data_IF_662415413082
#
_entry.id   IF_662415413082
#
_cell.length_a   1.000
_cell.length_b   1.000
_cell.length_c   1.000
_cell.angle_alpha   90.00
_cell.angle_beta   90.00
_cell.angle_gamma   90.00
#
_symmetry.space_group_name_H-M   'P 1'
#
loop_
_entity.id
_entity.type
_entity.pdbx_description
1 polymer ?
#
# COMPACT_ATOMS: atom_id res chain seq x y z
N UNK A 1 -17.38 -8.15 -42.65
CA UNK A 1 -17.82 -6.51 -42.30
C UNK A 1 -16.91 -6.35 -40.61
N UNK A 2 -16.74 -7.35 -40.03
CA UNK A 2 -15.47 -6.97 -38.72
C UNK A 2 -14.17 -6.69 -38.53
N UNK A 3 -13.45 -6.65 -39.98
CA UNK A 3 -12.06 -6.84 -40.22
C UNK A 3 -11.88 -5.16 -40.86
N UNK A 4 -12.89 -4.85 -41.36
CA UNK A 4 -13.19 -3.20 -41.86
C UNK A 4 -13.27 -2.21 -41.12
N UNK A 5 -13.96 -3.03 -39.93
CA UNK A 5 -14.07 -1.77 -38.88
C UNK A 5 -12.80 -1.58 -38.14
N UNK A 6 -11.88 -2.90 -37.50
CA UNK A 6 -11.12 -2.80 -36.96
C UNK A 6 -9.85 -1.68 -38.00
N UNK A 7 -9.85 -1.90 -39.43
CA UNK A 7 -8.28 -1.00 -39.87
C UNK A 7 -9.48 0.80 -39.83
N UNK A 8 -10.60 0.83 -39.82
CA UNK A 8 -10.78 2.34 -39.79
C UNK A 8 -10.88 2.74 -37.83
N UNK A 9 -10.66 1.65 -37.14
CA UNK A 9 -11.17 2.12 -35.71
C UNK A 9 -9.19 2.41 -35.40
N UNK A 10 -8.10 1.58 -35.83
CA UNK A 10 -6.65 1.89 -35.89
C UNK A 10 -6.36 3.10 -36.48
N UNK A 11 -6.79 3.12 -37.84
CA UNK A 11 -6.55 4.37 -38.54
C UNK A 11 -6.84 5.98 -37.80
N UNK A 12 -8.26 5.58 -37.00
CA UNK A 12 -8.41 6.65 -36.34
C UNK A 12 -8.26 6.95 -35.26
N UNK A 13 -7.36 5.99 -34.62
CA UNK A 13 -6.27 6.33 -33.23
C UNK A 13 -5.27 6.95 -34.04
N UNK A 14 -4.39 5.94 -34.92
CA UNK A 14 -3.02 6.88 -35.62
C UNK A 14 -3.45 8.36 -35.76
N UNK A 15 -4.36 8.31 -36.62
CA UNK A 15 -4.80 10.19 -36.77
C UNK A 15 -4.84 10.93 -35.73
N UNK A 16 -5.34 10.38 -34.66
CA UNK A 16 -5.89 11.04 -33.08
C UNK A 16 -4.52 11.41 -32.69
N UNK A 17 -3.45 10.25 -32.31
CA UNK A 17 -1.88 10.15 -31.60
C UNK A 17 -1.29 11.15 -32.57
N UNK A 18 -1.04 11.19 -34.07
CA UNK A 18 -0.27 12.55 -34.88
C UNK A 18 -1.10 13.53 -34.43
N UNK A 19 -2.19 13.91 -34.03
CA UNK A 19 -2.90 15.33 -34.08
C UNK A 19 -2.11 15.97 -32.75
N UNK A 20 -2.37 14.83 -31.65
CA UNK A 20 -1.91 15.29 -30.28
C UNK A 20 -0.30 15.65 -30.19
N UNK A 21 -0.06 15.26 -30.91
CA UNK A 21 1.72 15.41 -30.94
C UNK A 21 2.20 16.84 -31.68
N UNK A 22 1.49 16.84 -32.45
CA UNK A 22 1.83 18.51 -33.58
C UNK A 22 1.33 19.51 -32.27
N UNK A 23 1.69 19.85 -30.76
CA UNK A 23 1.47 21.44 -31.11
C UNK A 23 2.59 22.23 -31.71
N UNK A 24 2.51 22.35 -33.34
CA UNK A 24 3.72 23.14 -33.87
C UNK A 24 3.01 24.57 -34.25
N UNK A 25 3.83 25.60 -34.19
CA UNK A 25 3.99 26.82 -34.08
C UNK A 25 3.80 27.07 -35.72
N UNK A 26 2.88 28.11 -35.92
CA UNK A 26 2.03 27.62 -37.18
C UNK A 26 3.10 28.36 -38.17
N UNK A 27 4.22 28.13 -38.45
CA UNK A 27 5.07 28.05 -39.67
C UNK A 27 6.19 27.01 -40.40
N UNK A 28 5.65 26.15 -39.83
CA UNK A 28 6.24 24.32 -40.79
C UNK A 28 5.59 24.59 -41.97
N UNK A 29 6.54 24.44 -42.98
CA UNK A 29 5.80 24.23 -44.01
C UNK A 29 5.92 22.56 -44.38
N UNK A 30 4.80 22.20 -44.79
CA UNK A 30 4.49 19.80 -44.94
C UNK A 30 5.11 20.36 -46.21
N UNK A 31 6.20 18.90 -45.73
CA UNK A 31 7.14 17.71 -47.01
C UNK A 31 6.08 16.67 -46.73
N UNK A 32 6.18 15.75 -48.10
CA UNK A 32 5.22 14.66 -48.19
C UNK A 32 5.54 13.59 -47.37
N UNK A 33 4.20 13.19 -47.17
CA UNK A 33 3.98 11.94 -46.54
C UNK A 33 4.43 10.60 -47.29
N UNK A 34 5.16 9.75 -47.68
CA UNK A 34 5.09 8.69 -48.45
C UNK A 34 3.95 7.36 -48.16
N UNK A 35 3.18 7.26 -48.97
CA UNK A 35 2.32 5.84 -48.48
C UNK A 35 2.98 4.60 -47.77
N UNK A 36 2.13 4.32 -46.85
CA UNK A 36 2.81 3.29 -45.74
C UNK A 36 2.25 2.01 -46.39
N UNK A 37 3.25 0.87 -47.11
CA UNK A 37 3.13 -0.32 -47.34
C UNK A 37 2.15 -1.60 -46.20
N UNK A 38 1.52 -2.69 -46.21
CA UNK A 38 1.36 -3.35 -46.09
C UNK A 38 2.47 -4.59 -44.94
N UNK A 39 3.52 -4.50 -45.37
CA UNK A 39 4.95 -4.56 -44.58
C UNK A 39 5.22 -4.14 -43.11
N UNK A 40 4.91 -2.36 -43.25
CA UNK A 40 4.57 -1.57 -42.34
C UNK A 40 3.56 -1.81 -41.38
N UNK A 41 2.88 -2.94 -41.79
CA UNK A 41 1.64 -2.92 -40.90
C UNK A 41 1.46 -4.08 -40.19
N UNK A 42 2.44 -5.49 -40.40
CA UNK A 42 2.70 -6.33 -39.96
C UNK A 42 3.73 -6.40 -38.76
N UNK A 43 4.58 -5.35 -39.30
CA UNK A 43 5.60 -4.56 -37.61
C UNK A 43 4.92 -3.76 -36.76
N UNK A 44 3.85 -3.18 -36.89
CA UNK A 44 3.04 -2.70 -36.61
C UNK A 44 1.95 -3.18 -35.21
N UNK A 45 1.76 -4.47 -35.95
CA UNK A 45 0.84 -5.83 -35.50
C UNK A 45 1.65 -6.24 -34.20
N UNK A 46 3.16 -6.26 -34.71
CA UNK A 46 4.10 -7.12 -34.03
C UNK A 46 4.74 -6.32 -32.89
N UNK A 47 4.46 -5.04 -32.90
CA UNK A 47 4.59 -3.77 -31.15
C UNK A 47 2.87 -4.37 -30.96
N UNK A 48 3.30 -4.99 -29.55
CA UNK A 48 2.40 -5.64 -29.07
C UNK A 48 1.33 -4.39 -29.11
N UNK A 49 -0.36 -4.73 -28.86
CA UNK A 49 -1.17 -3.94 -28.68
C UNK A 49 -0.68 -3.57 -27.28
N UNK A 50 -0.74 -4.46 -26.52
CA UNK A 50 -0.05 -4.36 -25.10
C UNK A 50 1.01 -2.86 -25.05
N UNK A 51 1.79 -2.99 -25.68
CA UNK A 51 2.80 -1.36 -25.44
C UNK A 51 2.16 -0.14 -25.73
N UNK A 52 1.33 -0.46 -26.85
CA UNK A 52 0.08 0.67 -26.94
C UNK A 52 -0.42 0.78 -26.14
N UNK A 53 -1.13 -0.38 -25.51
CA UNK A 53 -1.98 0.23 -24.10
C UNK A 53 -1.00 0.88 -22.78
N UNK A 54 0.34 0.25 -22.88
CA UNK A 54 0.95 0.65 -21.58
C UNK A 54 1.15 2.44 -22.23
N UNK A 55 1.42 2.83 -23.36
CA UNK A 55 1.21 4.45 -23.27
C UNK A 55 0.20 4.93 -22.88
N UNK A 56 -0.94 4.57 -23.50
CA UNK A 56 -2.21 5.06 -22.68
C UNK A 56 -2.52 4.87 -20.92
N UNK A 57 -2.03 3.84 -20.73
CA UNK A 57 -2.41 3.51 -19.18
C UNK A 57 -1.63 4.69 -18.42
N UNK A 58 -2.47 6.01 -18.62
CA UNK A 58 -1.90 6.65 -17.17
C UNK A 58 -1.33 6.66 -15.63
N UNK A 59 -1.02 5.40 -15.68
CA UNK A 59 -1.11 4.64 -14.03
C UNK A 59 0.26 3.98 -13.61
N UNK A 60 1.47 4.76 -14.16
CA UNK A 60 2.84 4.08 -13.85
C UNK A 60 2.78 3.57 -11.90
N UNK A 61 3.80 2.59 -11.93
CA UNK A 61 3.90 2.58 -10.00
C UNK A 61 4.58 4.14 -9.26
N UNK A 62 3.24 3.99 -8.33
CA UNK A 62 3.61 5.08 -7.08
C UNK A 62 4.05 4.52 -6.06
N UNK A 63 4.98 5.64 -5.23
CA UNK A 63 5.62 5.58 -3.90
C UNK A 63 4.87 6.01 -3.36
N UNK A 64 4.15 5.63 -1.88
CA UNK A 64 3.20 6.51 -1.01
C UNK A 64 4.12 7.27 -0.19
N UNK A 65 3.51 8.15 0.19
CA UNK A 65 3.96 9.12 0.90
C UNK A 65 3.06 10.24 1.85
N UNK A 66 3.12 10.65 2.72
CA UNK A 66 2.18 11.47 3.65
C UNK A 66 3.09 13.13 4.08
N UNK A 67 2.25 14.09 4.06
CA UNK A 67 2.50 15.42 4.36
C UNK A 67 2.29 15.23 5.94
N UNK A 68 3.17 15.16 6.83
CA UNK A 68 2.81 15.34 8.25
C UNK A 68 2.83 16.95 8.83
N UNK A 69 1.62 17.60 8.96
CA UNK A 69 1.20 19.32 9.69
C UNK A 69 1.57 19.01 11.08
N UNK A 70 2.01 18.62 11.62
CA UNK A 70 3.04 18.56 13.30
C UNK A 70 1.82 18.07 13.77
N UNK A 71 1.87 18.33 15.57
CA UNK A 71 1.26 18.04 16.41
C UNK A 71 -0.56 18.52 16.09
N UNK A 72 -1.20 17.47 16.36
CA UNK A 72 -3.03 16.90 16.10
C UNK A 72 -3.26 17.65 14.88
N UNK A 73 -2.43 17.73 13.83
CA UNK A 73 -3.06 18.69 12.53
C UNK A 73 -2.95 17.23 11.29
N UNK A 74 -4.08 17.18 11.40
CA UNK A 74 -4.39 15.87 9.95
C UNK A 74 -3.08 15.91 8.95
N UNK A 75 -2.92 14.66 8.62
CA UNK A 75 -1.56 14.34 7.66
C UNK A 75 -2.42 14.72 5.78
N UNK A 76 -2.00 14.86 5.01
CA UNK A 76 -1.93 14.95 3.67
C UNK A 76 -1.28 13.56 3.30
N UNK A 77 -2.62 12.99 2.21
CA UNK A 77 -1.89 12.08 1.50
C UNK A 77 -1.51 12.22 -0.16
N UNK A 78 -0.83 11.59 -0.93
CA UNK A 78 -0.34 11.84 -2.26
C UNK A 78 -1.71 12.38 -3.39
N UNK A 79 -1.32 14.16 -3.48
CA UNK A 79 -2.62 14.40 -4.46
C UNK A 79 -2.80 13.70 -5.47
N UNK A 80 -1.98 13.26 -6.28
CA UNK A 80 -1.90 12.28 -7.57
C UNK A 80 -2.77 10.87 -7.34
N UNK A 81 -2.85 10.71 -6.25
CA UNK A 81 -3.81 9.36 -6.01
C UNK A 81 -5.23 9.39 -5.79
N UNK A 82 -4.99 10.66 -4.69
CA UNK A 82 -6.32 10.57 -3.89
C UNK A 82 -7.73 10.32 -4.55
N UNK A 83 -7.47 10.67 -5.94
CA UNK A 83 -9.05 10.59 -6.71
C UNK A 83 -9.68 9.10 -6.56
N UNK A 84 -8.51 7.85 -6.85
CA UNK A 84 -8.36 7.31 -6.88
C UNK A 84 -8.76 5.44 -5.56
N UNK A 85 -7.61 6.55 -4.65
CA UNK A 85 -7.92 5.64 -3.48
C UNK A 85 -9.01 5.01 -2.78
N UNK A 86 -10.02 5.81 -2.87
CA UNK A 86 -11.59 5.52 -2.39
C UNK A 86 -12.05 5.04 -3.47
N UNK A 87 -11.78 4.80 -4.43
CA UNK A 87 -12.60 3.91 -5.71
C UNK A 87 -12.00 2.86 -5.49
N UNK A 88 -10.79 2.68 -4.94
CA UNK A 88 -10.44 1.24 -4.94
C UNK A 88 -10.11 0.48 -3.37
N UNK A 89 -10.82 0.92 -2.45
CA UNK A 89 -10.98 1.06 -1.05
C UNK A 89 -9.38 0.64 -0.51
N UNK A 90 -8.88 1.53 -0.62
CA UNK A 90 -7.11 2.04 0.08
C UNK A 90 -7.98 3.15 0.74
N UNK A 91 -7.18 2.81 2.09
CA UNK A 91 -6.66 4.16 2.87
C UNK A 91 -5.77 4.29 3.52
N UNK A 92 -5.80 5.32 4.26
CA UNK A 92 -4.53 6.22 4.67
C UNK A 92 -5.13 6.75 6.00
N UNK A 93 -5.98 7.50 6.61
CA UNK A 93 -6.56 7.89 7.62
C UNK A 93 -8.05 7.60 7.94
N UNK A 94 -8.16 7.34 9.26
CA UNK A 94 -9.43 6.73 9.42
C UNK A 94 -10.61 8.13 10.33
N UNK A 95 -11.71 8.37 10.70
CA UNK A 95 -12.26 9.36 11.04
C UNK A 95 -11.60 10.36 11.96
N UNK A 96 -10.95 11.23 10.75
CA UNK A 96 -10.43 12.87 11.37
C UNK A 96 -11.08 13.96 12.09
N UNK A 97 -12.41 13.31 12.82
CA UNK A 97 -13.05 14.62 13.30
C UNK A 97 -12.96 13.87 15.03
N UNK A 98 -12.18 12.38 14.87
CA UNK A 98 -11.86 11.82 16.52
C UNK A 98 -10.67 10.93 16.21
N UNK A 99 -10.13 11.74 18.18
CA UNK A 99 -8.46 11.15 18.51
C UNK A 99 -8.80 9.72 18.41
N UNK A 100 -8.69 8.77 17.41
CA UNK A 100 -8.61 7.64 17.46
C UNK A 100 -7.49 7.23 16.55
N UNK A 101 -6.44 6.66 17.11
CA UNK A 101 -5.18 6.01 16.45
C UNK A 101 -5.30 4.16 16.30
N UNK A 102 -4.93 4.18 14.64
CA UNK A 102 -4.76 2.41 14.71
C UNK A 102 -3.67 2.48 14.43
N UNK A 103 -3.00 1.41 14.96
CA UNK A 103 -1.38 1.10 15.35
C UNK A 103 -1.40 -0.07 14.89
N UNK A 104 -0.50 0.19 13.64
CA UNK A 104 0.21 -0.98 12.64
C UNK A 104 1.43 -1.56 12.33
N UNK A 105 2.07 -2.44 12.32
CA UNK A 105 3.62 -3.18 11.85
C UNK A 105 3.14 -4.00 10.61
N UNK A 106 4.68 -3.73 10.41
CA UNK A 106 5.13 -4.79 9.08
C UNK A 106 6.05 -5.14 9.71
N UNK A 107 5.80 -6.53 9.37
CA UNK A 107 6.72 -7.75 9.74
C UNK A 107 6.91 -8.44 8.67
N UNK A 108 8.18 -8.51 8.44
CA UNK A 108 8.99 -9.37 7.15
C UNK A 108 9.83 -10.16 7.56
N UNK A 109 10.26 -9.59 8.81
CA UNK A 109 10.88 -10.82 9.50
C UNK A 109 11.34 -10.13 11.38
N UNK A 110 11.99 -11.49 11.90
CA UNK A 110 11.87 -11.24 13.33
C UNK A 110 13.27 -10.74 13.59
N UNK A 111 13.60 -9.41 14.93
CA UNK A 111 14.35 -9.14 15.83
C UNK A 111 14.70 -9.29 17.36
N UNK A 112 13.90 -10.11 17.50
CA UNK A 112 13.69 -10.36 19.09
C UNK A 112 13.20 -9.21 19.94
N UNK A 113 12.21 -8.49 19.47
CA UNK A 113 10.92 -7.75 19.93
C UNK A 113 9.53 -7.56 19.79
N UNK A 114 9.50 -8.13 18.98
CA UNK A 114 7.87 -8.71 18.83
C UNK A 114 7.21 -9.22 20.15
N UNK A 115 7.44 -10.17 20.39
CA UNK A 115 7.85 -10.55 22.11
C UNK A 115 7.26 -9.64 22.58
N UNK A 116 8.48 -8.84 23.12
CA UNK A 116 7.71 -7.64 23.90
C UNK A 116 6.94 -6.48 23.68
N UNK A 117 6.87 -6.41 22.92
CA UNK A 117 5.79 -4.82 22.15
C UNK A 117 4.46 -5.78 22.11
N UNK A 118 3.86 -7.35 22.15
CA UNK A 118 3.07 -7.63 22.90
C UNK A 118 3.08 -7.61 23.92
N UNK A 119 3.77 -7.97 24.97
CA UNK A 119 3.28 -8.04 25.90
C UNK A 119 3.45 -6.34 26.66
N UNK A 120 3.84 -5.55 25.82
CA UNK A 120 3.16 -4.10 26.43
C UNK A 120 1.58 -4.04 26.05
N UNK A 121 1.82 -4.35 24.98
CA UNK A 121 0.09 -3.75 23.97
C UNK A 121 -0.83 -4.67 24.77
N UNK A 122 -0.67 -5.92 25.08
CA UNK A 122 -1.29 -6.64 26.57
C UNK A 122 -1.77 -6.04 27.86
N UNK A 123 -0.71 -5.29 28.31
CA UNK A 123 -0.59 -4.42 29.51
C UNK A 123 -1.53 -2.95 29.49
N UNK A 124 -1.83 -2.44 28.52
CA UNK A 124 -2.08 -1.66 28.08
C UNK A 124 -3.14 -1.79 27.16
N UNK A 125 -4.08 -3.19 26.88
CA UNK A 125 -4.81 -2.96 26.40
C UNK A 125 -5.40 -2.61 24.88
N UNK A 126 -4.30 -2.38 24.42
CA UNK A 126 -4.31 -1.90 22.99
C UNK A 126 -4.21 -2.59 21.78
N UNK A 127 -5.03 -2.24 20.97
CA UNK A 127 -5.57 -3.67 19.45
C UNK A 127 -4.42 -2.71 18.71
N UNK A 128 -3.72 -3.95 18.26
CA UNK A 128 -2.75 -3.50 17.07
C UNK A 128 -3.29 -4.35 15.57
N UNK A 129 -2.52 -3.81 14.48
CA UNK A 129 -2.41 -4.78 12.82
C UNK A 129 -1.31 -5.26 12.51
N UNK A 130 -0.97 -6.47 13.00
CA UNK A 130 0.51 -6.63 11.93
C UNK A 130 0.57 -7.40 10.85
N UNK A 131 0.84 -6.80 9.60
CA UNK A 131 1.03 -7.10 8.67
C UNK A 131 2.16 -7.92 8.24
N UNK A 132 2.00 -9.18 7.93
CA UNK A 132 3.53 -10.38 8.05
C UNK A 132 3.62 -10.90 6.72
N UNK A 133 4.42 -11.06 6.30
CA UNK A 133 4.97 -11.44 5.32
C UNK A 133 4.69 -13.68 5.77
N UNK A 134 4.59 -13.85 4.13
CA UNK A 134 4.33 -15.62 4.31
C UNK A 134 5.40 -15.63 5.15
N UNK A 135 7.14 -15.93 5.11
CA UNK A 135 8.13 -16.57 5.50
C UNK A 135 8.54 -16.15 7.02
N UNK A 136 7.36 -14.50 7.74
CA UNK A 136 7.41 -14.59 9.05
C UNK A 136 5.99 -15.68 9.39
N UNK A 137 5.16 -15.37 8.90
CA UNK A 137 4.43 -17.01 9.32
C UNK A 137 5.13 -18.15 9.86
N UNK A 138 5.55 -18.67 8.67
CA UNK A 138 6.45 -19.82 8.25
C UNK A 138 7.32 -20.28 9.62
N UNK A 139 8.17 -18.88 10.72
CA UNK A 139 9.36 -18.41 11.14
C UNK A 139 9.11 -18.54 12.13
N UNK A 140 8.11 -17.71 12.65
CA UNK A 140 7.74 -17.32 14.10
C UNK A 140 6.22 -17.78 14.19
N UNK A 141 5.55 -18.89 14.01
CA UNK A 141 4.34 -19.74 14.46
C UNK A 141 3.72 -19.10 15.81
N UNK A 142 4.61 -18.99 16.75
CA UNK A 142 4.05 -18.58 18.31
C UNK A 142 3.72 -17.23 18.08
N UNK A 143 4.46 -16.13 17.34
CA UNK A 143 4.45 -15.06 17.19
C UNK A 143 3.18 -14.61 16.92
N UNK A 144 2.97 -15.51 15.73
CA UNK A 144 1.41 -15.00 15.20
C UNK A 144 0.32 -15.60 15.93
N UNK A 145 0.31 -17.16 16.75
CA UNK A 145 -0.53 -16.96 17.77
C UNK A 145 -1.09 -16.18 18.69
N UNK A 146 0.00 -15.85 19.43
CA UNK A 146 0.22 -14.79 20.57
C UNK A 146 -0.45 -13.45 19.62
N UNK A 147 -0.53 -13.02 18.48
CA UNK A 147 -0.71 -12.01 17.91
C UNK A 147 -2.17 -12.10 18.00
N UNK A 148 -3.11 -13.51 17.56
CA UNK A 148 -4.73 -13.23 17.13
C UNK A 148 -5.25 -13.92 18.58
N UNK A 149 -4.36 -14.56 19.71
CA UNK A 149 -4.89 -14.91 21.14
C UNK A 149 -4.65 -13.83 21.88
N UNK A 150 -3.99 -12.53 22.09
CA UNK A 150 -4.19 -11.38 22.20
C UNK A 150 -5.11 -10.37 21.80
N UNK A 151 -5.39 -10.98 20.53
CA UNK A 151 -6.76 -9.75 20.29
C UNK A 151 -6.39 -9.16 19.18
N UNK A 152 -5.12 -9.37 18.91
CA UNK A 152 -4.77 -8.43 17.60
C UNK A 152 -4.82 -9.01 16.38
N UNK A 153 -5.04 -8.28 15.02
CA UNK A 153 -5.38 -8.98 14.11
C UNK A 153 -3.86 -8.77 13.21
N UNK A 154 -3.64 -10.00 12.81
CA UNK A 154 -2.60 -10.33 11.50
C UNK A 154 -3.46 -10.40 10.45
N UNK A 155 -2.53 -9.38 9.48
CA UNK A 155 -3.10 -8.84 8.35
C UNK A 155 -1.51 -9.32 6.99
N UNK A 156 -2.67 -9.31 5.56
CA UNK A 156 -1.38 -9.72 5.00
C UNK A 156 -0.47 -8.56 4.23
N UNK A 157 0.68 -9.17 4.26
CA UNK A 157 1.50 -8.22 3.40
C UNK A 157 2.51 -8.97 2.29
N UNK A 158 1.73 -9.64 1.86
CA UNK A 158 2.19 -10.39 0.68
C UNK A 158 3.20 -11.55 1.00
N UNK A 159 3.32 -12.48 -0.38
CA UNK A 159 4.25 -13.71 0.17
C UNK A 159 5.93 -13.30 0.16
N UNK A 160 6.45 -12.76 -1.06
CA UNK A 160 7.24 -12.68 -1.35
C UNK A 160 7.73 -11.05 -1.28
N UNK A 161 6.81 -10.19 -0.68
CA UNK A 161 7.12 -8.62 -0.42
C UNK A 161 7.55 -8.29 -1.82
N UNK A 162 7.01 -8.45 -3.01
CA UNK A 162 7.50 -7.68 -4.56
C UNK A 162 6.95 -6.34 -4.52
N UNK A 163 7.12 -5.72 -5.64
CA UNK A 163 6.43 -4.48 -5.80
C UNK A 163 4.91 -4.72 -6.49
N UNK A 164 4.13 -5.27 -5.72
CA UNK A 164 2.38 -5.08 -6.19
C UNK A 164 2.26 -4.70 -7.67
N UNK A 165 2.38 -3.27 -7.58
CA UNK A 165 2.41 -2.41 -8.73
C UNK A 165 3.21 -2.84 -10.06
N UNK A 166 4.12 -3.63 -10.21
CA UNK A 166 4.42 -4.23 -11.48
C UNK A 166 4.01 -5.56 -11.69
N UNK A 167 3.13 -6.17 -10.65
CA UNK A 167 2.61 -7.57 -11.26
C UNK A 167 1.45 -7.59 -11.97
N UNK A 168 1.07 -7.47 -13.05
CA UNK A 168 0.19 -7.06 -13.92
C UNK A 168 -0.50 -8.70 -14.63
N UNK A 169 0.23 -9.09 -14.05
CA UNK A 169 -0.60 -11.19 -14.19
C UNK A 169 -1.36 -11.37 -13.39
N UNK A 170 -2.43 -11.69 -13.27
CA UNK A 170 -3.11 -11.46 -12.52
C UNK A 170 -3.02 -12.93 -11.18
N UNK A 171 -2.71 -14.02 -12.16
CA UNK A 171 -2.53 -15.36 -11.43
C UNK A 171 -1.18 -15.43 -10.30
N UNK A 172 -0.48 -14.38 -10.70
CA UNK A 172 0.75 -13.86 -10.15
C UNK A 172 0.74 -13.00 -9.28
N UNK A 173 -0.29 -12.34 -9.16
CA UNK A 173 -0.93 -11.11 -8.29
C UNK A 173 -2.11 -11.72 -7.26
N UNK A 174 -2.48 -12.65 -7.72
CA UNK A 174 -3.44 -13.42 -6.41
C UNK A 174 -2.56 -14.56 -5.64
N UNK A 175 -1.25 -15.18 -6.36
CA UNK A 175 -0.51 -16.34 -5.59
C UNK A 175 0.32 -15.09 -4.36
N UNK A 176 0.22 -14.06 -4.50
CA UNK A 176 0.89 -13.39 -3.32
C UNK A 176 0.24 -13.49 -2.34
N UNK A 177 -1.33 -13.28 -2.36
CA UNK A 177 -2.22 -13.01 -1.39
C UNK A 177 -2.16 -14.36 -0.73
N UNK A 178 -2.81 -15.33 -1.55
CA UNK A 178 -3.52 -16.66 -1.23
C UNK A 178 -2.60 -17.54 -0.52
N UNK A 179 -1.08 -17.30 -0.86
CA UNK A 179 -0.30 -18.32 -0.13
C UNK A 179 0.22 -17.77 1.14
N UNK A 180 -0.32 -16.61 1.55
CA UNK A 180 -0.34 -15.77 3.11
C UNK A 180 -1.53 -16.73 3.92
N UNK A 181 -2.29 -16.53 2.63
CA UNK A 181 -3.80 -16.67 3.37
C UNK A 181 -3.88 -18.39 3.86
N UNK A 182 -3.12 -18.75 2.82
CA UNK A 182 -3.19 -20.58 3.60
C UNK A 182 -2.43 -20.79 4.12
N UNK A 183 -0.86 -20.10 4.19
CA UNK A 183 0.29 -20.21 5.51
C UNK A 183 -0.93 -19.80 6.98
N UNK A 184 -1.94 -19.05 7.11
CA UNK A 184 -1.91 -18.47 8.36
C UNK A 184 -3.29 -19.49 8.55
N UNK A 185 -4.22 -19.67 7.59
CA UNK A 185 -5.05 -20.91 7.87
C UNK A 185 -4.54 -22.00 8.34
N UNK A 186 -3.60 -22.90 8.05
CA UNK A 186 -3.23 -23.80 8.12
C UNK A 186 -2.67 -23.85 9.70
N UNK A 187 -2.01 -22.46 10.37
CA UNK A 187 -1.80 -22.40 11.50
C UNK A 187 -2.29 -22.13 12.15
N UNK A 188 -4.01 -21.12 12.46
CA UNK A 188 -4.77 -20.75 12.72
C UNK A 188 -5.90 -20.97 12.85
N UNK A 189 -6.13 -22.06 11.40
CA UNK A 189 -7.77 -22.52 11.70
C UNK A 189 -8.87 -21.44 10.86
N UNK A 190 -8.54 -20.30 11.07
CA UNK A 190 -9.18 -19.12 10.60
C UNK A 190 -9.42 -18.67 9.34
N UNK A 191 -9.77 -17.86 8.67
CA UNK A 191 -9.73 -16.83 7.76
C UNK A 191 -8.99 -15.61 8.07
N UNK A 192 -8.08 -15.19 6.54
CA UNK A 192 -6.95 -14.06 7.10
C UNK A 192 -8.32 -12.78 7.66
N UNK A 193 -7.90 -11.73 8.17
CA UNK A 193 -8.43 -10.36 7.63
C UNK A 193 -8.35 -9.91 6.64
N UNK A 194 -9.12 -9.33 5.83
CA UNK A 194 -9.17 -8.96 4.35
C UNK A 194 -8.37 -7.46 4.21
N UNK A 195 -7.36 -6.98 5.18
CA UNK A 195 -6.31 -6.08 5.03
C UNK A 195 -5.19 -6.33 4.54
N UNK A 196 -4.83 -5.53 3.66
CA UNK A 196 -3.79 -5.57 2.84
C UNK A 196 -2.62 -4.63 3.04
N UNK A 197 -1.91 -4.39 2.81
CA UNK A 197 0.06 -3.46 3.11
C UNK A 197 0.51 -3.64 1.67
N UNK A 198 0.63 -2.82 0.90
CA UNK A 198 1.56 -3.00 -0.36
C UNK A 198 2.67 -2.92 0.11
N UNK A 199 3.19 -3.85 -0.47
CA UNK A 199 4.93 -3.94 0.16
C UNK A 199 5.79 -2.64 -0.73
N UNK A 200 6.76 -1.86 0.44
CA UNK A 200 7.38 -0.91 -0.16
C UNK A 200 5.98 0.32 0.28
N UNK A 201 5.02 0.37 0.10
CA UNK A 201 4.46 1.44 0.07
C UNK A 201 4.08 1.98 -1.95
N UNK A 202 4.54 0.29 -2.19
CA UNK A 202 4.67 0.69 -4.53
C UNK A 202 2.98 0.30 -4.34
N UNK A 203 2.43 0.94 -5.45
CA UNK A 203 0.88 0.56 -5.37
C UNK A 203 1.07 1.32 -7.63
N UNK A 204 -0.03 1.00 -7.39
CA UNK A 204 -0.87 1.40 -9.01
C UNK A 204 -1.91 1.59 -8.85
N UNK A 205 -3.26 1.99 -9.79
CA UNK A 205 -4.33 2.08 -9.50
C UNK A 205 -4.85 0.87 -9.59
N UNK A 206 -4.03 0.24 -11.16
CA UNK A 206 -4.60 -1.39 -11.28
C UNK A 206 -4.22 -2.00 -10.24
N UNK A 207 -2.77 -2.29 -9.54
CA UNK A 207 -3.06 -3.13 -8.20
C UNK A 207 -3.83 -2.48 -7.13
N UNK A 208 -4.60 -1.16 -7.31
CA UNK A 208 -5.30 -1.48 -5.41
C UNK A 208 -6.69 -1.71 -6.06
N UNK A 209 -7.09 -1.80 -7.51
CA UNK A 209 -8.34 -1.89 -8.57
C UNK A 209 -8.35 -3.86 -8.29
N UNK A 210 -6.87 -4.78 -8.62
CA UNK A 210 -7.00 -6.05 -8.31
C UNK A 210 -6.81 -6.27 -6.76
N UNK A 211 -6.07 -5.84 -5.82
CA UNK A 211 -6.03 -5.79 -4.69
C UNK A 211 -8.10 -6.16 -3.65
N UNK A 212 -9.07 -4.82 -4.28
CA UNK A 212 -10.54 -4.59 -4.19
C UNK A 212 -10.85 -5.82 -4.41
N UNK A 213 -10.91 -6.36 -6.28
CA UNK A 213 -11.65 -7.56 -6.63
C UNK A 213 -11.43 -8.76 -5.77
N UNK A 214 -10.45 -8.95 -5.13
CA UNK A 214 -9.48 -10.24 -4.35
C UNK A 214 -10.75 -9.83 -2.58
N UNK A 215 -11.22 -8.74 -2.74
CA UNK A 215 -11.76 -8.35 -1.53
C UNK A 215 -11.23 -7.80 -0.44
N UNK A 216 -10.04 -7.81 -0.58
CA UNK A 216 -9.00 -6.80 0.31
C UNK A 216 -9.37 -5.23 0.00
N UNK A 217 -9.06 -4.57 1.62
CA UNK A 217 -8.88 -3.25 1.97
C UNK A 217 -7.35 -2.66 1.93
N UNK A 218 -7.00 -2.22 1.08
CA UNK A 218 -5.84 -1.77 1.28
C UNK A 218 -5.46 -0.76 2.23
N UNK A 219 -4.67 -1.00 3.44
CA UNK A 219 -4.58 0.01 4.71
C UNK A 219 -2.81 0.66 4.77
N UNK A 220 -2.87 2.09 3.87
CA UNK A 220 -1.77 2.76 3.87
C UNK A 220 -1.00 3.07 5.42
N UNK A 221 -0.55 4.54 5.51
CA UNK A 221 -0.37 4.96 6.79
C UNK A 221 -0.29 6.68 6.79
N UNK A 222 -0.45 7.33 7.82
CA UNK A 222 -0.73 8.90 7.75
C UNK A 222 0.69 9.24 8.63
N UNK A 223 1.30 8.39 9.77
CA UNK A 223 2.12 8.19 10.23
C UNK A 223 3.61 7.31 9.88
N UNK A 224 4.34 7.59 9.35
CA UNK A 224 5.43 6.70 9.88
C UNK A 224 6.89 7.32 10.11
N UNK A 225 7.92 6.91 10.50
CA UNK A 225 9.39 7.21 10.48
C UNK A 225 10.74 6.06 10.69
N UNK A 226 11.50 6.66 10.28
CA UNK A 226 12.90 5.57 10.05
C UNK A 226 13.40 4.53 10.94
N UNK A 227 12.16 3.53 11.30
CA UNK A 227 12.82 2.57 12.64
C UNK A 227 13.09 1.41 12.33
N UNK A 228 12.80 0.85 11.15
CA UNK A 228 13.40 0.03 10.53
C UNK A 228 14.49 -0.67 10.03
N UNK A 229 15.68 0.51 10.50
CA UNK A 229 16.86 -0.18 9.63
C UNK A 229 17.67 -0.14 11.49
N UNK A 230 17.66 -1.57 11.26
CA UNK A 230 18.10 -2.47 13.37
C UNK A 230 19.38 -1.75 13.17
N UNK A 231 20.37 -1.65 12.24
CA UNK A 231 21.56 -0.87 12.33
C UNK A 231 22.09 0.48 12.52
N UNK A 232 20.92 1.00 12.89
CA UNK A 232 20.91 2.51 12.95
C UNK A 232 19.67 3.21 13.45
N UNK A 233 19.63 2.50 14.76
CA UNK A 233 18.22 2.84 15.34
C UNK A 233 17.86 4.43 15.45
N UNK A 234 17.33 4.90 15.78
CA UNK A 234 16.97 6.46 16.13
C UNK A 234 17.29 6.77 17.76
N UNK A 235 17.61 7.66 17.85
CA UNK A 235 17.34 7.71 19.67
C UNK A 235 15.89 7.96 20.37
N UNK A 236 15.59 7.57 21.32
CA UNK A 236 14.62 7.18 22.03
C UNK A 236 14.16 8.45 22.37
N UNK A 237 14.46 9.46 22.65
CA UNK A 237 14.11 11.03 22.56
C UNK A 237 13.36 11.79 21.57
N UNK A 238 14.41 11.40 20.02
CA UNK A 238 13.93 11.41 18.87
C UNK A 238 12.80 10.63 18.63
N UNK A 239 12.51 9.47 18.37
CA UNK A 239 11.25 8.93 18.34
C UNK A 239 10.01 9.25 19.21
N UNK A 240 10.12 9.35 20.27
CA UNK A 240 9.30 9.58 20.91
C UNK A 240 8.50 11.08 20.92
N UNK A 241 9.13 12.12 20.59
CA UNK A 241 9.08 13.09 19.69
C UNK A 241 8.18 13.33 18.16
N UNK A 242 8.98 12.08 17.46
CA UNK A 242 8.17 12.31 16.16
C UNK A 242 7.12 11.77 16.18
N UNK A 243 6.97 10.53 17.22
CA UNK A 243 5.80 9.99 17.04
C UNK A 243 4.57 10.58 17.67
N UNK A 244 4.71 11.90 19.12
CA UNK A 244 3.92 12.28 19.33
C UNK A 244 3.52 13.35 18.90
N UNK A 245 4.74 14.26 18.01
CA UNK A 245 4.25 15.50 16.92
C UNK A 245 3.54 14.56 15.72
N UNK A 246 3.60 13.60 15.65
CA UNK A 246 2.91 12.84 14.54
C UNK A 246 1.20 12.29 14.62
N UNK A 247 1.30 12.43 15.47
CA UNK A 247 0.18 12.11 15.82
C UNK A 247 -1.30 12.80 15.80
N UNK A 248 -2.26 12.45 15.07
CA UNK A 248 -3.66 13.21 14.66
C UNK A 248 -4.54 12.21 14.53
N UNK A 249 -5.84 12.85 14.78
CA UNK A 249 -7.15 12.34 15.17
C UNK A 249 -7.31 11.48 13.49
N UNK A 250 -7.93 9.99 13.83
CA UNK A 250 -7.38 9.33 12.83
C UNK A 250 -6.37 8.48 12.18
N UNK A 251 -5.60 9.19 12.58
CA UNK A 251 -4.15 8.46 12.53
C UNK A 251 -3.78 6.69 12.13
N UNK A 252 -3.25 6.53 11.15
CA UNK A 252 -3.11 5.34 10.87
C UNK A 252 -1.44 5.12 11.22
N UNK A 253 -1.03 4.28 12.24
CA UNK A 253 0.54 4.53 12.62
C UNK A 253 1.39 3.63 12.56
N UNK A 254 2.07 3.74 11.08
CA UNK A 254 3.31 2.53 11.23
C UNK A 254 4.60 2.75 11.69
N UNK A 255 4.46 1.76 12.25
CA UNK A 255 6.10 1.14 13.18
C UNK A 255 6.45 -0.34 12.85
N UNK A 256 7.72 -0.65 13.01
CA UNK A 256 8.22 -1.45 12.86
C UNK A 256 8.53 -2.49 13.99
N UNK A 257 8.23 -3.45 14.44
CA UNK A 257 8.77 -4.57 15.03
C UNK A 257 10.27 -4.64 15.84
N UNK A 258 10.93 -4.60 14.17
CA UNK A 258 12.47 -5.05 14.25
C UNK A 258 13.11 -3.76 15.16
N UNK A 259 12.32 -2.54 15.36
CA UNK A 259 13.03 -1.75 15.84
C UNK A 259 13.43 -2.07 17.51
N UNK A 260 14.08 -2.08 18.37
CA UNK A 260 14.91 -1.90 19.66
C UNK A 260 14.52 -0.69 20.03
N UNK A 261 14.55 0.70 19.45
CA UNK A 261 13.70 1.75 19.99
C UNK A 261 12.48 1.95 19.96
N UNK A 262 11.81 1.30 19.01
CA UNK A 262 10.19 1.11 19.37
C UNK A 262 9.91 0.37 20.71
N UNK A 263 10.49 -0.79 20.89
CA UNK A 263 10.40 -1.84 21.96
C UNK A 263 10.42 -0.95 23.08
N UNK A 264 11.49 0.04 23.65
CA UNK A 264 11.73 0.83 24.58
C UNK A 264 10.79 1.93 24.68
N UNK A 265 10.12 2.45 23.99
CA UNK A 265 9.38 3.90 23.87
C UNK A 265 7.99 3.59 23.72
N UNK A 266 7.48 2.10 23.18
CA UNK A 266 6.02 2.26 23.01
C UNK A 266 5.13 2.75 24.46
N UNK A 267 5.62 1.75 25.09
CA UNK A 267 4.81 1.82 26.42
C UNK A 267 4.29 3.13 27.23
N UNK A 268 5.53 4.44 27.12
CA UNK A 268 5.39 5.49 27.29
C UNK A 268 4.73 6.46 26.62
N UNK A 269 5.35 5.99 25.24
CA UNK A 269 4.07 6.86 24.33
C UNK A 269 2.63 7.01 23.82
N UNK A 270 2.47 5.17 24.20
CA UNK A 270 1.08 4.64 24.02
C UNK A 270 0.48 5.98 25.54
N UNK A 271 0.74 5.32 26.63
CA UNK A 271 0.41 6.12 27.83
C UNK A 271 0.30 7.96 27.48
N UNK A 272 1.46 8.72 26.72
CA UNK A 272 1.27 9.28 26.80
C UNK A 272 0.10 10.41 26.00
N UNK A 273 -0.05 9.51 24.82
CA UNK A 273 -1.07 9.74 23.73
C UNK A 273 -2.39 9.70 24.66
N UNK A 274 -2.44 8.07 25.13
CA UNK A 274 -4.00 7.67 25.91
C UNK A 274 -3.64 9.51 26.74
N UNK A 275 -3.08 9.86 27.67
CA UNK A 275 -3.60 10.85 28.07
C UNK A 275 -3.79 12.53 28.03
N UNK A 276 -3.20 12.49 26.21
CA UNK A 276 -3.90 13.61 25.44
C UNK A 276 -5.33 13.10 24.69
N UNK A 277 -5.91 11.93 25.36
CA UNK A 277 -7.17 11.96 25.06
C UNK A 277 -7.13 10.79 23.97
N UNK A 278 -6.48 10.05 23.16
CA UNK A 278 -6.56 9.36 22.37
C UNK A 278 -6.68 8.34 22.95
N UNK A 279 -7.63 7.58 21.67
CA UNK A 279 -7.74 6.20 21.98
C UNK A 279 -6.88 5.65 20.82
N UNK A 280 -6.74 3.80 21.37
CA UNK A 280 -6.34 3.35 19.83
C UNK A 280 -7.61 2.00 20.18
N UNK A 281 -7.59 1.74 18.89
CA UNK A 281 -8.53 0.84 18.21
C UNK A 281 -8.62 -0.30 17.10
N UNK A 282 -8.72 -1.09 16.82
CA UNK A 282 -8.60 -2.13 16.04
C UNK A 282 -8.98 -1.57 14.61
N UNK A 283 -8.48 -2.09 13.41
CA UNK A 283 -9.23 -2.23 11.96
C UNK A 283 -10.07 -2.47 11.91
N UNK A 284 -10.67 -3.40 12.89
CA UNK A 284 -12.18 -4.35 12.49
C UNK A 284 -13.43 -2.76 13.11
N UNK A 285 -12.61 -1.62 13.77
CA UNK A 285 -13.66 -0.30 13.78
C UNK A 285 -13.53 0.90 12.71
N UNK A 286 -12.49 0.27 11.84
CA UNK A 286 -12.45 1.72 10.96
C UNK A 286 -13.62 2.29 10.20
N UNK A 287 -13.77 2.89 10.02
CA UNK A 287 -14.69 3.62 9.47
C UNK A 287 -14.74 3.21 7.76
N UNK A 288 -15.14 2.48 7.25
CA UNK A 288 -14.55 2.02 5.71
C UNK A 288 -15.74 2.79 4.96
N UNK A 289 -16.22 3.71 5.02
CA UNK A 289 -17.47 4.68 4.66
C UNK A 289 -17.47 5.66 3.84
#
# INVERSE_FOLDING_TARGET
MKIFYKKWILTFLLIALVINFISIPANAKFKEFKEFKEEDIEEFENVKIKDIFSLFSNDGELNWYFVGKGKGNIAEGPKESLSFLKENDAYFLGDASKKIIYLTFDEGYENGNTGKILDILKELKVPAAFFVVKPYIDKEPDLIKRMVDEGHLVCNHSSHHPSMAQIHDKEKFNSEFTQVEEAYKNLIGKDMPKYFRPPMGKYSKESLSMTKDLGYKSIFWSFAYKDWLVKNQPAESYAVEKITNGAHPGCIMLLHAVSSTNTKILEPVIKNLQSQGYEFKSLDEFPFD
#
